data_IF_628682779195
#
_entry.id   IF_628682779195
#
_cell.length_a   1.000
_cell.length_b   1.000
_cell.length_c   1.000
_cell.angle_alpha   90.00
_cell.angle_beta   90.00
_cell.angle_gamma   90.00
#
_symmetry.space_group_name_H-M   'P 1'
#
loop_
_entity.id
_entity.type
_entity.pdbx_description
1 polymer ?
#
# COMPACT_ATOMS: atom_id res chain seq x y z
N UNK A 1 9.70 32.01 7.61
CA UNK A 1 8.24 31.50 8.15
C UNK A 1 7.71 32.65 8.46
N UNK A 2 6.40 32.25 8.07
CA UNK A 2 5.22 33.30 8.39
C UNK A 2 4.47 33.13 9.43
N UNK A 3 4.19 34.14 10.22
CA UNK A 3 3.40 34.40 11.13
C UNK A 3 2.28 33.68 11.28
N UNK A 4 1.11 33.27 11.95
CA UNK A 4 0.13 32.35 12.08
C UNK A 4 -1.17 33.30 10.86
N UNK A 5 -1.43 34.30 11.10
CA UNK A 5 -2.07 35.48 10.67
C UNK A 5 -1.40 35.38 9.20
N UNK A 6 -0.22 35.32 8.36
CA UNK A 6 0.19 35.56 7.66
C UNK A 6 -0.18 34.47 6.79
N UNK A 7 0.10 33.45 7.49
CA UNK A 7 0.17 31.99 6.32
C UNK A 7 -1.61 31.62 6.50
N UNK A 8 -2.24 31.82 7.30
CA UNK A 8 -3.80 32.03 7.31
C UNK A 8 -4.55 32.55 5.93
N UNK A 9 -3.73 34.05 6.15
CA UNK A 9 -3.99 34.64 4.58
C UNK A 9 -3.74 34.25 3.61
N UNK A 10 -2.46 33.89 3.46
CA UNK A 10 -1.75 32.84 2.20
C UNK A 10 -2.64 31.82 1.55
N UNK A 11 -3.08 30.87 2.68
CA UNK A 11 -3.98 29.60 2.59
C UNK A 11 -4.83 30.39 1.90
N UNK A 12 -5.94 31.20 2.43
CA UNK A 12 -7.23 31.79 2.27
C UNK A 12 -6.91 31.69 0.76
N UNK A 13 -5.88 33.00 -0.04
CA UNK A 13 -5.51 33.50 -1.52
C UNK A 13 -5.81 32.23 -1.98
N UNK A 14 -4.88 31.20 -1.77
CA UNK A 14 -4.84 30.58 -2.81
C UNK A 14 -5.93 29.99 -3.25
N UNK A 15 -6.66 29.22 -1.90
CA UNK A 15 -8.02 28.99 -2.29
C UNK A 15 -9.10 29.18 -2.87
N UNK A 16 -9.33 30.94 -2.44
CA UNK A 16 -10.01 31.76 -3.76
C UNK A 16 -9.33 31.53 -4.95
N UNK A 17 -8.22 31.87 -4.92
CA UNK A 17 -7.32 31.82 -6.36
C UNK A 17 -8.04 30.77 -7.14
N UNK A 18 -7.98 29.11 -6.82
CA UNK A 18 -8.45 28.01 -7.12
C UNK A 18 -9.74 27.95 -7.55
N UNK A 19 -11.00 28.80 -6.89
CA UNK A 19 -12.12 28.63 -6.60
C UNK A 19 -13.03 27.69 -5.69
N UNK A 20 -12.27 27.53 -4.84
CA UNK A 20 -12.59 26.32 -3.88
C UNK A 20 -13.48 26.70 -2.94
N UNK A 21 -14.73 26.35 -2.72
CA UNK A 21 -15.27 27.02 -1.12
C UNK A 21 -14.93 26.38 0.16
N UNK A 22 -14.53 26.78 1.37
CA UNK A 22 -14.54 26.07 2.82
C UNK A 22 -15.37 24.91 2.94
N UNK A 23 -16.47 24.71 2.16
CA UNK A 23 -17.08 23.80 2.90
C UNK A 23 -16.84 22.35 1.85
N UNK A 24 -15.77 22.97 0.19
CA UNK A 24 -15.14 21.88 -0.14
C UNK A 24 -14.64 21.69 0.48
N UNK A 25 -13.72 22.27 1.15
CA UNK A 25 -12.60 21.91 1.97
C UNK A 25 -12.96 21.31 2.99
N UNK A 26 -14.04 21.19 4.11
CA UNK A 26 -14.37 20.43 4.59
C UNK A 26 -14.68 19.11 4.01
N UNK A 27 -15.33 18.96 3.02
CA UNK A 27 -15.90 17.60 2.60
C UNK A 27 -14.69 16.62 2.18
N UNK A 28 -13.82 17.67 1.55
CA UNK A 28 -12.63 16.70 0.89
C UNK A 28 -11.51 16.17 2.48
N UNK A 29 -11.33 17.07 3.37
CA UNK A 29 -10.28 17.44 4.52
C UNK A 29 -11.25 16.49 5.78
N UNK A 30 -12.57 16.33 5.90
CA UNK A 30 -13.41 15.63 7.17
C UNK A 30 -13.12 16.73 7.96
N UNK A 31 -11.93 17.97 7.88
CA UNK A 31 -12.37 19.14 8.85
C UNK A 31 -13.32 20.00 8.49
N UNK A 32 -13.95 20.19 10.04
CA UNK A 32 -15.07 21.08 10.42
C UNK A 32 -14.79 23.08 9.82
N UNK A 33 -15.91 23.16 8.65
CA UNK A 33 -15.60 24.88 8.23
C UNK A 33 -15.20 25.69 9.41
N UNK A 34 -15.43 25.68 10.78
CA UNK A 34 -15.09 26.38 11.64
C UNK A 34 -13.77 25.95 11.95
N UNK A 35 -13.45 25.24 11.67
CA UNK A 35 -11.68 25.01 12.06
C UNK A 35 -11.04 25.44 11.00
N UNK A 36 -11.40 24.92 9.72
CA UNK A 36 -10.59 25.81 8.73
C UNK A 36 -10.56 27.14 8.61
N UNK A 37 -11.96 28.24 8.93
CA UNK A 37 -12.33 29.53 8.81
C UNK A 37 -11.21 30.11 10.24
N UNK A 38 -10.64 29.12 10.85
CA UNK A 38 -10.08 29.42 12.18
C UNK A 38 -8.32 29.64 11.56
N UNK A 39 -8.10 28.91 11.01
CA UNK A 39 -6.97 28.68 10.83
C UNK A 39 -6.58 29.67 9.58
N UNK A 40 -7.51 30.50 8.34
CA UNK A 40 -7.35 31.02 7.31
C UNK A 40 -7.49 32.37 7.95
N UNK A 41 -7.83 32.59 9.15
CA UNK A 41 -8.16 34.16 10.64
C UNK A 41 -6.34 33.75 11.36
N UNK A 42 -5.81 32.85 11.24
CA UNK A 42 -4.41 33.19 12.18
C UNK A 42 -5.14 32.83 13.58
N UNK A 43 -6.12 32.27 13.90
CA UNK A 43 -6.35 31.71 15.36
C UNK A 43 -6.26 30.58 15.44
N UNK A 44 -6.18 29.88 14.65
CA UNK A 44 -5.34 28.18 15.10
C UNK A 44 -4.59 27.96 13.87
N UNK A 45 -3.23 26.86 14.59
CA UNK A 45 -2.13 26.70 13.85
C UNK A 45 -2.75 24.93 13.39
N UNK A 46 -1.59 25.28 11.94
CA UNK A 46 -1.87 24.03 11.02
C UNK A 46 -1.12 23.12 11.69
N UNK A 47 -1.34 21.97 11.06
CA UNK A 47 -1.10 20.67 11.33
C UNK A 47 0.13 20.09 10.18
N UNK A 48 1.40 19.73 10.24
CA UNK A 48 1.62 18.94 8.92
C UNK A 48 1.04 18.39 7.70
N UNK A 49 0.00 17.34 8.50
CA UNK A 49 -0.97 16.62 8.09
C UNK A 49 -2.26 17.51 7.24
N UNK A 50 -2.47 18.31 7.81
CA UNK A 50 -3.53 19.22 7.60
C UNK A 50 -2.82 19.61 5.78
N UNK A 51 -1.61 20.45 6.15
CA UNK A 51 -1.00 21.25 4.91
C UNK A 51 -0.63 20.24 3.95
N UNK A 52 -0.61 19.16 3.97
CA UNK A 52 -0.34 17.59 2.78
C UNK A 52 -1.68 17.69 2.19
N UNK A 53 -2.59 17.95 2.97
CA UNK A 53 -4.22 17.66 2.38
C UNK A 53 -4.74 19.04 1.87
N UNK A 54 -4.30 20.31 2.06
CA UNK A 54 -4.33 21.42 1.32
C UNK A 54 -3.83 21.77 0.48
N UNK A 55 -2.53 21.46 0.12
CA UNK A 55 -1.74 21.32 -1.01
C UNK A 55 -2.14 20.02 -2.21
N UNK A 56 -2.74 19.56 -1.60
CA UNK A 56 -3.58 18.77 -2.66
C UNK A 56 -4.86 19.39 -3.75
N UNK A 57 -5.42 19.66 -2.25
CA UNK A 57 -6.45 20.26 -2.72
C UNK A 57 -6.43 21.21 -3.77
N UNK A 58 -5.57 22.46 -2.70
CA UNK A 58 -5.08 23.34 -4.18
C UNK A 58 -4.09 23.91 -4.70
N UNK A 59 -3.74 21.81 -5.35
CA UNK A 59 -2.68 21.57 -6.10
C UNK A 59 -1.64 22.99 -6.57
N UNK A 60 -0.88 22.80 -5.31
CA UNK A 60 0.66 23.71 -5.44
C UNK A 60 1.26 22.68 -4.20
N UNK A 61 2.75 22.91 -4.45
CA UNK A 61 4.08 21.82 -3.57
C UNK A 61 3.61 21.91 -2.41
N UNK A 62 3.61 20.66 -1.73
CA UNK A 62 3.37 20.97 -0.12
C UNK A 62 4.41 21.55 0.71
N UNK A 63 5.65 21.21 0.02
CA UNK A 63 7.31 21.54 0.49
C UNK A 63 7.05 23.32 0.72
N UNK A 64 6.45 23.94 -0.27
CA UNK A 64 6.17 25.09 -0.13
C UNK A 64 5.46 25.63 1.18
N UNK A 65 4.54 25.04 1.33
CA UNK A 65 3.54 25.04 2.03
C UNK A 65 4.37 24.94 3.69
N UNK A 66 4.87 23.96 3.31
CA UNK A 66 5.60 23.50 5.13
C UNK A 66 6.92 24.82 5.41
N UNK A 67 7.49 24.98 4.23
CA UNK A 67 8.56 26.33 4.46
C UNK A 67 7.69 27.48 4.99
N UNK A 68 6.65 28.24 4.38
CA UNK A 68 6.07 28.68 4.84
C UNK A 68 5.50 28.81 6.50
N UNK A 69 4.95 27.41 7.00
CA UNK A 69 4.60 27.13 7.59
C UNK A 69 5.72 27.40 9.27
N UNK A 70 7.01 26.85 8.52
CA UNK A 70 8.30 26.75 9.40
C UNK A 70 8.58 25.50 9.93
N UNK A 71 7.58 24.56 9.27
CA UNK A 71 8.28 23.03 9.39
C UNK A 71 9.53 22.42 8.82
N UNK A 72 9.99 23.32 8.09
CA UNK A 72 11.02 23.38 7.43
C UNK A 72 11.83 24.82 7.00
N UNK A 73 13.09 24.76 7.09
CA UNK A 73 13.88 25.78 6.58
C UNK A 73 14.64 25.91 5.48
N UNK A 74 15.02 27.08 5.10
CA UNK A 74 15.60 27.17 3.94
C UNK A 74 16.56 26.41 3.54
N UNK A 75 17.20 25.73 4.45
CA UNK A 75 19.00 24.75 3.36
C UNK A 75 17.82 23.28 3.87
N UNK A 76 16.71 23.11 3.95
CA UNK A 76 16.42 21.95 4.59
C UNK A 76 15.26 21.97 2.91
N UNK A 77 14.81 23.12 2.69
CA UNK A 77 14.17 23.25 1.18
C UNK A 77 14.99 22.58 0.00
N UNK A 78 16.15 23.83 0.39
CA UNK A 78 16.86 23.68 -1.11
C UNK A 78 18.22 21.77 -1.10
N UNK A 79 17.84 21.29 -0.10
CA UNK A 79 18.47 19.78 -0.30
C UNK A 79 17.04 19.10 -0.89
N UNK A 80 16.17 19.25 -0.42
CA UNK A 80 14.93 18.42 -1.15
C UNK A 80 14.81 18.78 -2.51
N UNK A 81 14.78 19.84 -3.11
CA UNK A 81 14.52 20.35 -4.30
C UNK A 81 15.83 19.53 -4.99
N UNK A 82 17.12 19.83 -4.50
CA UNK A 82 18.20 19.60 -5.37
C UNK A 82 18.03 17.67 -5.40
N UNK A 83 17.21 17.19 -4.30
CA UNK A 83 16.81 15.67 -4.42
C UNK A 83 15.93 15.37 -5.66
N UNK A 84 15.09 16.28 -5.83
CA UNK A 84 13.81 15.85 -6.80
C UNK A 84 14.35 16.29 -7.88
N UNK A 85 15.18 17.56 -8.53
CA UNK A 85 15.82 17.63 -9.25
C UNK A 85 16.94 16.34 -10.03
N UNK A 86 17.62 15.56 -9.05
CA UNK A 86 18.41 14.49 -9.35
C UNK A 86 17.14 13.23 -9.74
N UNK A 87 16.34 13.21 -9.02
CA UNK A 87 15.38 12.03 -9.46
C UNK A 87 14.40 12.15 -10.67
N UNK A 88 14.22 13.94 -10.98
CA UNK A 88 13.66 13.66 -12.19
C UNK A 88 14.55 13.56 -13.29
N UNK A 89 15.93 14.02 -13.74
CA UNK A 89 16.56 13.22 -14.08
C UNK A 89 16.77 11.77 -14.22
N UNK A 90 16.89 11.03 -12.96
CA UNK A 90 17.10 9.85 -13.40
C UNK A 90 15.90 9.08 -14.41
N UNK A 91 14.60 9.71 -14.02
CA UNK A 91 13.44 9.53 -14.37
C UNK A 91 12.94 9.61 -16.18
N UNK A 92 13.59 10.85 -16.23
CA UNK A 92 13.51 11.35 -17.64
C UNK A 92 15.32 10.44 -18.68
N UNK A 93 15.76 10.43 -17.47
CA UNK A 93 16.97 9.35 -18.12
C UNK A 93 16.67 7.48 -18.60
N UNK A 94 15.88 6.84 -17.70
CA UNK A 94 14.98 6.19 -17.67
C UNK A 94 14.16 5.80 -18.78
N UNK A 95 13.41 6.88 -19.01
CA UNK A 95 12.13 7.15 -20.13
C UNK A 95 12.93 6.94 -21.35
N UNK A 96 14.06 7.95 -21.30
CA UNK A 96 15.01 7.95 -22.85
C UNK A 96 15.39 6.68 -23.23
N UNK A 97 15.89 5.57 -22.23
CA UNK A 97 16.40 4.55 -22.47
C UNK A 97 15.72 3.64 -22.54
N UNK A 98 14.52 3.43 -22.20
CA UNK A 98 13.15 3.02 -22.43
C UNK A 98 12.68 2.98 -23.90
N UNK A 99 12.38 4.03 -24.46
CA UNK A 99 12.37 4.64 -26.08
C UNK A 99 13.32 3.77 -27.02
N UNK A 100 14.95 3.74 -26.63
CA UNK A 100 15.86 3.46 -27.10
C UNK A 100 15.50 1.66 -27.38
N UNK A 101 15.17 0.81 -26.15
CA UNK A 101 15.55 -0.08 -26.11
C UNK A 101 13.79 -0.73 -26.91
N UNK A 102 12.45 0.24 -27.65
CA UNK A 102 11.77 -0.03 -28.16
C UNK A 102 11.95 -0.63 -29.64
N UNK A 103 13.41 -0.70 -30.34
CA UNK A 103 13.26 -0.98 -31.76
C UNK A 103 14.25 -1.95 -31.92
N UNK A 104 14.32 -2.92 -31.43
CA UNK A 104 14.98 -4.39 -31.32
C UNK A 104 14.44 -5.26 -30.36
N UNK A 105 13.44 -5.90 -30.20
CA UNK A 105 12.97 -7.29 -29.81
C UNK A 105 11.70 -7.28 -29.86
N UNK A 106 11.07 -8.09 -30.26
CA UNK A 106 9.63 -8.89 -30.00
C UNK A 106 9.56 -9.70 -28.93
N UNK A 107 9.39 -8.88 -27.40
CA UNK A 107 9.27 -8.96 -26.03
C UNK A 107 8.77 -8.74 -25.24
N UNK A 108 7.75 -8.75 -24.75
CA UNK A 108 6.76 -7.46 -23.90
C UNK A 108 6.05 -6.62 -23.83
N UNK A 109 4.74 -6.40 -23.51
CA UNK A 109 4.09 -5.13 -23.25
C UNK A 109 4.92 -4.48 -22.18
N UNK A 110 5.88 -3.11 -22.55
CA UNK A 110 6.56 -2.40 -21.58
C UNK A 110 5.91 -1.78 -20.52
N UNK A 111 4.84 -1.54 -20.17
CA UNK A 111 3.68 -0.96 -19.35
C UNK A 111 4.34 -1.49 -17.89
N UNK A 112 4.97 -2.81 -17.71
CA UNK A 112 4.83 -3.15 -16.42
C UNK A 112 6.39 -2.53 -15.52
N UNK A 113 5.87 -1.66 -14.82
CA UNK A 113 7.45 -1.63 -14.19
C UNK A 113 7.33 -2.27 -12.55
N UNK A 114 8.10 -2.66 -12.40
CA UNK A 114 8.01 -4.07 -11.58
C UNK A 114 8.25 -2.78 -10.44
N UNK A 115 7.50 -3.57 -9.53
CA UNK A 115 7.46 -2.82 -8.50
C UNK A 115 7.56 -3.50 -6.98
N UNK A 116 8.86 -3.12 -5.70
CA UNK A 116 9.07 -3.73 -4.88
C UNK A 116 8.13 -4.26 -4.20
N UNK A 117 7.65 -5.23 -3.17
CA UNK A 117 7.10 -6.11 -2.55
C UNK A 117 7.76 -6.65 -1.20
N UNK A 118 7.87 -6.50 -0.01
CA UNK A 118 8.40 -7.71 0.98
C UNK A 118 7.65 -8.56 1.08
N UNK A 119 8.92 -9.73 1.25
CA UNK A 119 8.61 -11.12 1.78
C UNK A 119 8.64 -11.19 2.88
N UNK A 120 7.74 -11.56 3.53
CA UNK A 120 7.16 -12.50 4.37
C UNK A 120 7.77 -13.96 5.16
N UNK A 121 8.48 -13.85 6.34
CA UNK A 121 9.36 -15.40 6.41
C UNK A 121 8.12 -15.82 7.18
N UNK A 122 7.16 -15.23 7.91
CA UNK A 122 6.37 -15.74 9.08
C UNK A 122 4.70 -14.66 9.61
N UNK A 123 3.95 -14.89 9.19
CA UNK A 123 2.67 -13.90 9.72
C UNK A 123 2.40 -14.90 11.16
N UNK A 124 2.63 -14.03 12.10
CA UNK A 124 1.60 -14.29 13.38
C UNK A 124 0.83 -13.63 14.39
N UNK A 125 -0.17 -13.78 15.03
CA UNK A 125 -0.65 -13.23 16.02
C UNK A 125 -0.19 -11.73 16.33
N UNK A 126 -0.62 -10.89 16.84
CA UNK A 126 -0.39 -9.94 17.72
C UNK A 126 0.32 -8.87 17.43
N UNK A 127 0.75 -8.81 15.95
CA UNK A 127 2.21 -8.03 15.06
C UNK A 127 1.10 -7.72 14.20
N UNK A 128 1.23 -6.04 13.59
CA UNK A 128 0.88 -6.10 12.28
C UNK A 128 1.38 -6.56 11.01
N UNK A 129 0.79 -7.21 10.58
CA UNK A 129 1.55 -7.98 9.10
C UNK A 129 2.26 -7.58 8.54
N UNK A 130 2.62 -6.55 8.16
CA UNK A 130 3.63 -5.84 7.64
C UNK A 130 5.18 -5.04 8.42
N UNK A 131 4.99 -5.51 9.70
CA UNK A 131 5.72 -4.85 10.38
C UNK A 131 7.20 -5.36 9.91
N UNK A 132 8.19 -4.59 10.37
CA UNK A 132 9.82 -4.53 10.19
C UNK A 132 9.74 -6.35 10.46
N UNK A 133 9.62 -6.28 11.64
CA UNK A 133 10.31 -8.13 12.43
C UNK A 133 9.65 -9.24 11.27
N UNK A 134 8.49 -8.92 10.72
CA UNK A 134 8.43 -9.91 9.82
C UNK A 134 8.94 -10.34 8.62
N UNK A 135 9.70 -9.24 7.77
CA UNK A 135 10.16 -9.07 6.63
C UNK A 135 11.34 -9.32 6.34
N UNK A 136 11.78 -10.43 5.60
CA UNK A 136 13.15 -11.10 5.68
C UNK A 136 13.68 -10.60 4.30
N UNK A 137 13.41 -9.87 3.08
CA UNK A 137 13.47 -9.03 2.15
C UNK A 137 12.53 -9.04 1.50
N UNK A 138 12.65 -8.39 0.36
CA UNK A 138 12.13 -7.69 -0.88
C UNK A 138 11.95 -8.39 -2.10
N UNK A 139 11.24 -8.49 -2.81
CA UNK A 139 10.67 -8.99 -4.16
C UNK A 139 9.81 -8.37 -5.37
N UNK A 140 10.51 -8.60 -6.52
CA UNK A 140 9.82 -7.69 -7.71
C UNK A 140 8.62 -8.41 -7.94
N UNK A 141 7.28 -7.49 -8.33
CA UNK A 141 5.93 -7.61 -8.88
C UNK A 141 5.38 -6.96 -9.79
N UNK A 142 4.97 -7.66 -11.13
CA UNK A 142 4.81 -6.77 -12.26
C UNK A 142 3.77 -5.92 -12.05
N UNK A 143 3.52 -4.89 -12.38
CA UNK A 143 2.53 -3.51 -11.71
C UNK A 143 1.24 -4.03 -12.15
N UNK A 144 1.16 -4.72 -13.14
CA UNK A 144 -0.27 -5.52 -13.75
C UNK A 144 -1.39 -6.52 -13.12
N UNK A 145 0.04 -6.54 -12.00
CA UNK A 145 -0.73 -7.54 -10.75
C UNK A 145 -1.91 -7.03 -9.39
N UNK A 146 -1.19 -5.68 -9.90
CA UNK A 146 -0.86 -4.28 -8.57
C UNK A 146 -2.03 -3.67 -8.77
N UNK A 147 -3.20 -3.18 -7.86
CA UNK A 147 -4.22 -2.55 -7.82
C UNK A 147 -3.91 -1.28 -6.94
N UNK A 148 -4.04 -0.10 -7.13
CA UNK A 148 -3.63 1.05 -6.48
C UNK A 148 -4.38 0.98 -4.73
N UNK A 149 -5.65 0.40 -4.36
CA UNK A 149 -6.18 0.14 -3.32
C UNK A 149 -5.94 -0.78 -2.47
N UNK A 150 -4.90 -1.70 -2.98
CA UNK A 150 -4.33 -2.65 -1.86
C UNK A 150 -3.11 -2.49 -1.03
N UNK A 151 -2.92 -3.22 -0.29
CA UNK A 151 -1.16 -3.74 0.33
C UNK A 151 -0.88 -5.45 -0.07
N UNK A 152 0.47 -5.00 -0.51
CA UNK A 152 0.84 -6.78 -0.88
C UNK A 152 1.69 -7.14 -0.37
N UNK A 153 2.45 -8.02 -0.06
CA UNK A 153 3.23 -9.17 0.63
C UNK A 153 3.39 -10.28 -0.36
N UNK A 154 4.66 -10.25 -0.22
CA UNK A 154 5.09 -11.99 -0.52
C UNK A 154 5.11 -12.43 0.62
N UNK A 155 4.67 -14.39 0.61
CA UNK A 155 4.84 -15.22 1.64
C UNK A 155 5.51 -16.33 0.95
N UNK A 156 6.86 -16.91 2.14
CA UNK A 156 7.21 -18.32 1.64
C UNK A 156 6.24 -19.23 1.71
N UNK A 157 6.00 -20.06 0.98
CA UNK A 157 5.07 -21.37 0.88
C UNK A 157 6.38 -22.33 2.07
N UNK A 158 5.69 -23.12 3.26
CA UNK A 158 6.10 -23.65 3.89
C UNK A 158 5.41 -24.97 3.95
N UNK A 159 5.83 -26.28 3.80
CA UNK A 159 5.24 -27.84 3.87
C UNK A 159 5.06 -27.72 2.25
N UNK A 160 4.01 -29.10 2.24
CA UNK A 160 3.73 -29.68 0.80
C UNK A 160 2.31 -29.57 0.81
N UNK A 161 1.46 -29.06 1.71
CA UNK A 161 0.02 -29.09 1.55
C UNK A 161 -0.53 -28.49 0.38
N UNK A 162 -0.14 -27.54 0.25
CA UNK A 162 -0.44 -27.04 -1.77
C UNK A 162 0.98 -27.51 -2.59
N UNK A 163 1.28 -28.39 -2.55
CA UNK A 163 2.61 -28.47 -3.77
C UNK A 163 1.83 -28.96 -5.54
N UNK A 164 0.65 -29.31 -4.92
CA UNK A 164 -0.06 -29.34 -6.84
C UNK A 164 -0.20 -28.21 -7.32
N UNK A 165 -0.03 -27.41 -6.36
CA UNK A 165 0.03 -25.79 -7.21
C UNK A 165 1.11 -24.85 -6.70
N UNK A 166 1.96 -25.44 -5.70
CA UNK A 166 3.26 -24.18 -5.40
C UNK A 166 3.85 -25.32 -4.72
N UNK A 167 5.43 -25.53 -4.66
CA UNK A 167 5.99 -26.64 -4.22
C UNK A 167 6.72 -25.56 -3.11
N UNK A 168 7.22 -26.23 -2.01
CA UNK A 168 7.98 -25.66 -1.28
C UNK A 168 8.82 -24.80 -1.35
N UNK A 169 9.48 -23.48 -0.53
CA UNK A 169 10.12 -22.53 -0.86
C UNK A 169 9.74 -21.64 -1.41
N UNK A 170 8.66 -21.68 -2.40
CA UNK A 170 8.17 -20.54 -3.65
C UNK A 170 7.14 -19.55 -2.64
N UNK A 171 7.41 -18.25 -3.32
CA UNK A 171 6.59 -17.41 -2.88
C UNK A 171 5.51 -17.35 -3.68
N UNK A 172 4.77 -16.93 -2.76
CA UNK A 172 3.27 -16.42 -3.61
C UNK A 172 3.16 -14.61 -3.06
N UNK A 173 2.53 -14.49 -4.24
CA UNK A 173 2.15 -13.01 -3.94
C UNK A 173 0.29 -12.76 -3.15
N UNK A 174 0.81 -11.94 -2.21
CA UNK A 174 -0.83 -11.84 -1.58
C UNK A 174 -1.32 -10.65 -1.78
N UNK A 175 -2.47 -10.38 -2.09
CA UNK A 175 -3.03 -8.84 -2.08
C UNK A 175 -3.85 -9.54 -0.95
N UNK A 176 -3.21 -8.03 0.09
CA UNK A 176 -4.11 -7.91 1.70
C UNK A 176 -5.72 -7.56 1.78
N UNK A 177 -6.57 -8.59 2.02
CA UNK A 177 -8.01 -8.72 2.36
C UNK A 177 -8.24 -9.44 2.74
N UNK A 178 -9.85 -9.19 3.68
CA UNK A 178 -10.28 -10.21 4.56
C UNK A 178 -11.75 -10.80 3.91
N UNK A 179 -11.76 -11.05 2.94
CA UNK A 179 -12.64 -11.78 2.07
C UNK A 179 -12.34 -12.51 1.22
N UNK A 180 -12.59 -13.67 0.57
CA UNK A 180 -12.37 -14.31 -0.46
C UNK A 180 -13.89 -15.27 -0.71
N UNK A 181 -13.86 -15.49 -2.19
CA UNK A 181 -14.58 -16.36 -2.71
C UNK A 181 -14.65 -17.59 -3.34
N UNK A 182 -15.70 -18.48 -2.74
CA UNK A 182 -15.28 -19.84 -2.82
C UNK A 182 -14.65 -20.45 -3.85
N UNK A 183 -13.44 -21.17 -3.88
CA UNK A 183 -12.80 -21.69 -4.55
C UNK A 183 -11.61 -21.00 -5.00
N UNK A 184 -11.15 -19.57 -4.20
CA UNK A 184 -9.99 -18.89 -4.15
C UNK A 184 -9.02 -19.32 -3.64
N UNK A 185 -7.82 -18.99 -3.54
CA UNK A 185 -6.41 -19.67 -2.68
C UNK A 185 -6.31 -18.20 -1.79
N UNK A 186 -5.71 -18.57 -0.32
CA UNK A 186 -5.82 -17.40 0.25
C UNK A 186 -4.91 -17.69 1.44
N UNK A 187 -4.68 -17.19 2.24
CA UNK A 187 -3.29 -17.04 3.62
C UNK A 187 -4.89 -16.77 4.82
N UNK A 188 -4.65 -17.75 5.99
CA UNK A 188 -5.62 -17.82 7.00
C UNK A 188 -4.65 -17.46 8.40
N UNK A 189 -5.17 -17.09 9.15
CA UNK A 189 -4.59 -17.39 10.57
C UNK A 189 -5.71 -18.26 11.50
N UNK A 190 -5.60 -19.42 12.08
CA UNK A 190 -6.68 -20.10 12.52
C UNK A 190 -5.96 -19.70 14.14
N UNK A 191 -7.30 -19.46 14.60
CA UNK A 191 -7.32 -19.63 16.51
C UNK A 191 -5.63 -18.68 16.70
N UNK A 192 -5.20 -17.89 15.77
CA UNK A 192 -4.15 -17.13 16.34
C UNK A 192 -2.91 -17.53 16.22
N UNK A 193 -2.80 -18.59 15.42
CA UNK A 193 -1.82 -19.61 15.42
C UNK A 193 -1.13 -19.17 13.55
N UNK A 194 0.40 -19.60 13.34
CA UNK A 194 1.15 -19.67 12.28
C UNK A 194 -0.05 -19.66 11.20
N UNK A 195 0.77 -18.74 10.41
CA UNK A 195 -0.34 -18.35 8.85
C UNK A 195 -0.08 -19.52 7.79
N UNK A 196 -1.36 -20.38 7.36
CA UNK A 196 -1.27 -21.21 6.53
C UNK A 196 -2.06 -20.89 5.01
N UNK A 197 -1.50 -21.49 3.98
CA UNK A 197 -2.09 -21.16 2.51
C UNK A 197 -3.26 -22.69 2.41
N UNK A 198 -4.33 -22.37 1.75
CA UNK A 198 -5.57 -23.13 1.34
C UNK A 198 -6.21 -22.26 0.41
N UNK A 199 -7.06 -23.66 -0.45
CA UNK A 199 -8.02 -23.76 -1.21
C UNK A 199 -9.30 -23.04 -0.16
N UNK A 200 -9.88 -22.03 -0.16
CA UNK A 200 -11.40 -21.48 0.05
C UNK A 200 -12.13 -21.96 0.42
N UNK A 201 -13.54 -22.64 0.94
CA UNK A 201 -14.59 -22.46 0.79
C UNK A 201 -15.41 -21.85 1.79
N UNK A 202 -16.75 -21.57 2.08
CA UNK A 202 -17.37 -21.11 3.08
C UNK A 202 -18.44 -21.77 2.84
N UNK A 203 -19.33 -22.55 3.85
CA UNK A 203 -20.75 -22.98 3.97
C UNK A 203 -21.70 -22.55 4.90
N UNK A 204 -22.35 -21.59 4.86
CA UNK A 204 -22.78 -20.85 6.19
C UNK A 204 -21.74 -20.69 7.48
N UNK A 205 -22.28 -20.93 8.42
CA UNK A 205 -21.03 -20.64 9.97
C UNK A 205 -19.39 -21.58 9.33
N UNK A 206 -19.72 -22.98 8.26
CA UNK A 206 -18.63 -23.44 8.40
C UNK A 206 -17.27 -22.97 7.27
N UNK A 207 -16.02 -22.37 7.76
CA UNK A 207 -15.01 -22.12 6.63
C UNK A 207 -14.26 -23.48 6.66
N UNK A 208 -13.73 -23.76 5.09
CA UNK A 208 -13.56 -25.27 4.54
C UNK A 208 -12.25 -25.01 3.69
N UNK A 209 -11.49 -25.30 4.86
CA UNK A 209 -9.48 -25.35 4.15
C UNK A 209 -9.33 -26.49 3.36
N UNK A 210 -9.19 -26.19 2.02
CA UNK A 210 -8.75 -27.52 1.61
C UNK A 210 -6.75 -27.44 0.75
N UNK A 211 -6.09 -28.38 1.18
CA UNK A 211 -5.27 -28.66 0.41
C UNK A 211 -4.93 -28.74 -0.72
N UNK A 212 -4.09 -28.33 -1.12
CA UNK A 212 -3.99 -29.02 -3.13
C UNK A 212 -2.61 -29.64 -3.29
N UNK A 213 -2.59 -30.80 -2.41
CA UNK A 213 -1.34 -32.19 -2.16
C UNK A 213 -1.48 -33.48 -2.66
N UNK A 214 0.01 -33.52 -3.28
CA UNK A 214 -0.34 -35.06 -3.51
C UNK A 214 0.17 -36.15 -1.77
N UNK A 215 0.24 -35.49 -1.07
CA UNK A 215 0.35 -36.21 0.30
C UNK A 215 -0.92 -36.27 0.97
N UNK A 216 -1.31 -37.87 0.89
CA UNK A 216 -2.73 -38.06 1.61
C UNK A 216 -2.84 -37.62 3.11
N UNK A 217 -1.85 -37.27 3.75
CA UNK A 217 -1.69 -36.96 5.52
C UNK A 217 -2.57 -35.15 5.48
N UNK A 218 -2.05 -34.78 4.41
CA UNK A 218 -2.92 -33.19 4.07
C UNK A 218 -4.43 -33.32 3.83
N UNK A 219 -5.31 -33.67 4.78
CA UNK A 219 -6.50 -33.59 4.89
C UNK A 219 -7.57 -31.97 4.56
N UNK A 220 -8.32 -32.22 4.27
CA UNK A 220 -9.50 -30.74 4.43
C UNK A 220 -9.69 -30.37 5.87
N UNK A 221 -9.62 -29.10 6.22
CA UNK A 221 -9.97 -28.78 7.85
C UNK A 221 -11.01 -27.62 7.67
N UNK A 222 -11.99 -28.21 8.63
CA UNK A 222 -13.49 -27.46 8.69
C UNK A 222 -13.49 -26.86 9.57
N UNK A 223 -14.01 -25.35 10.10
CA UNK A 223 -13.97 -24.54 11.09
C UNK A 223 -14.87 -24.03 11.81
N UNK A 224 -15.79 -24.28 12.21
CA UNK A 224 -17.19 -23.40 12.69
C UNK A 224 -16.87 -21.92 13.40
N UNK A 225 -17.02 -20.90 12.53
CA UNK A 225 -16.52 -19.47 12.78
C UNK A 225 -16.98 -19.41 14.54
N UNK A 226 -18.19 -19.33 14.69
CA UNK A 226 -18.09 -19.31 16.14
C UNK A 226 -17.75 -19.96 17.19
N UNK A 227 -16.63 -21.10 17.24
CA UNK A 227 -16.36 -21.60 18.21
C UNK A 227 -14.53 -21.55 17.92
N UNK A 228 -14.06 -21.43 16.48
CA UNK A 228 -12.58 -21.47 16.23
C UNK A 228 -12.33 -20.05 15.19
N UNK A 229 -11.93 -18.70 15.67
CA UNK A 229 -11.19 -17.84 15.24
C UNK A 229 -10.70 -17.91 13.75
N UNK A 230 -11.03 -18.21 12.58
CA UNK A 230 -10.46 -18.09 11.32
C UNK A 230 -10.09 -16.70 10.65
N UNK A 231 -9.54 -16.66 10.17
CA UNK A 231 -8.99 -14.80 9.53
C UNK A 231 -8.64 -15.13 8.68
N UNK A 232 -9.26 -14.67 7.81
CA UNK A 232 -8.67 -14.43 6.31
C UNK A 232 -7.71 -13.17 6.51
N UNK A 233 -6.28 -13.25 5.64
CA UNK A 233 -5.21 -12.26 5.73
C UNK A 233 -4.69 -11.70 4.51
N UNK A 234 -5.72 -12.22 2.82
CA UNK A 234 -5.46 -12.08 1.62
C UNK A 234 -5.93 -13.38 0.97
N UNK A 235 -5.65 -12.83 -0.75
CA UNK A 235 -5.78 -13.97 -1.40
C UNK A 235 -4.58 -13.99 -2.43
N UNK A 236 -4.28 -15.09 -2.86
CA UNK A 236 -2.69 -15.48 -3.67
C UNK A 236 -3.20 -14.44 -5.14
N UNK A 237 -2.44 -13.86 -5.72
CA UNK A 237 -2.62 -13.78 -6.90
C UNK A 237 -1.78 -14.15 -7.41
N UNK A 238 -0.31 -14.20 -7.66
CA UNK A 238 0.41 -14.90 -8.47
C UNK A 238 1.41 -15.74 -7.53
N UNK A 239 2.37 -16.55 -7.91
CA UNK A 239 3.32 -17.34 -7.15
C UNK A 239 4.84 -17.17 -8.17
N UNK A 240 6.27 -17.43 -7.41
CA UNK A 240 6.79 -17.11 -8.18
C UNK A 240 7.77 -18.46 -7.53
N UNK A 241 8.61 -19.26 -8.41
CA UNK A 241 8.76 -20.74 -7.92
C UNK A 241 10.75 -20.38 -8.87
N UNK A 242 11.03 -21.06 -8.20
CA UNK A 242 12.82 -21.24 -8.83
C UNK A 242 12.64 -22.66 -10.17
N UNK A 243 13.15 -22.00 -10.61
CA UNK A 243 13.35 -23.59 -11.62
C UNK A 243 14.04 -24.39 -11.55
#
# INVERSE_FOLDING_TARGET
MLSNIELGKYLKEIRERKDVSLREVEKLTKIGYSHLSMIENGKRNVTPALLKNLAKIYNVEYIDLYEKAGFIDLAEKEKIDNINKELKKIDDFVKQEKIKYQDESNVFPTSDVPTEIPVLGKISAGLPILASENVEGYEFAPSSYLKEDFEYFYLRVQGDSMNLRFPEGNLVLVQKQDCLENGEIGVFLIDGQDATVKKFRQDGDFVILDPMSTNPSNITQIYNIKETPVRIIGKVILHIGKV
#
